data_IF_777439140022
#
_entry.id   IF_777439140022
#
_cell.length_a   1.000
_cell.length_b   1.000
_cell.length_c   1.000
_cell.angle_alpha   90.00
_cell.angle_beta   90.00
_cell.angle_gamma   90.00
#
_symmetry.space_group_name_H-M   'P 1'
#
loop_
_entity.id
_entity.type
_entity.pdbx_description
1 polymer ?
#
# COMPACT_ATOMS: atom_id res chain seq x y z
N UNK A 1 -21.94 -50.21 11.52
CA UNK A 1 -22.00 -49.04 12.31
C UNK A 1 -20.83 -48.03 13.09
N UNK A 2 -20.64 -48.86 14.28
CA UNK A 2 -19.69 -48.24 15.47
C UNK A 2 -18.19 -48.04 14.67
N UNK A 3 -18.01 -49.63 14.24
CA UNK A 3 -16.58 -50.35 14.00
C UNK A 3 -16.17 -49.31 12.37
N UNK A 4 -17.06 -48.98 11.85
CA UNK A 4 -17.19 -47.78 10.45
C UNK A 4 -16.41 -46.10 11.10
N UNK A 5 -17.55 -45.98 12.31
CA UNK A 5 -17.21 -44.69 12.72
C UNK A 5 -16.01 -44.36 13.19
N UNK A 6 -15.33 -45.60 14.14
CA UNK A 6 -13.74 -45.18 14.54
C UNK A 6 -13.44 -45.48 13.62
N UNK A 7 -13.35 -45.91 12.39
CA UNK A 7 -12.11 -45.76 11.38
C UNK A 7 -12.12 -44.63 10.89
N UNK A 8 -13.61 -44.17 10.47
CA UNK A 8 -12.99 -42.62 9.97
C UNK A 8 -12.77 -41.58 11.02
N UNK A 9 -13.15 -41.72 12.44
CA UNK A 9 -12.30 -40.68 13.27
C UNK A 9 -10.97 -40.96 13.54
N UNK A 10 -10.38 -42.26 13.28
CA UNK A 10 -8.85 -42.79 13.28
C UNK A 10 -8.59 -41.91 12.07
N UNK A 11 -8.79 -41.81 10.76
CA UNK A 11 -8.53 -40.93 9.60
C UNK A 11 -8.44 -39.49 9.89
N UNK A 12 -9.22 -39.10 10.52
CA UNK A 12 -9.38 -37.45 10.69
C UNK A 12 -8.04 -36.84 11.67
N UNK A 13 -6.99 -38.18 12.43
CA UNK A 13 -6.29 -38.07 13.37
C UNK A 13 -5.18 -37.92 12.35
N UNK A 14 -4.97 -38.56 11.52
CA UNK A 14 -3.49 -38.65 10.53
C UNK A 14 -3.54 -36.92 9.40
N UNK A 15 -4.57 -36.79 9.36
CA UNK A 15 -4.58 -35.11 8.74
C UNK A 15 -3.48 -34.27 9.26
N UNK A 16 -2.39 -34.58 10.54
CA UNK A 16 -1.20 -33.67 10.93
C UNK A 16 -0.91 -32.99 10.11
N UNK A 17 -0.46 -31.82 9.93
CA UNK A 17 -0.15 -31.20 9.51
C UNK A 17 1.39 -31.45 8.49
N UNK A 18 1.55 -32.18 7.32
CA UNK A 18 2.62 -31.77 6.80
C UNK A 18 2.88 -29.92 6.62
N UNK A 19 4.01 -29.76 6.34
CA UNK A 19 4.15 -28.25 5.61
C UNK A 19 3.77 -28.55 4.33
N UNK A 20 2.87 -27.92 3.75
CA UNK A 20 2.29 -27.82 2.14
C UNK A 20 3.57 -27.53 1.48
N UNK A 21 4.13 -26.40 1.78
CA UNK A 21 5.39 -26.01 1.33
C UNK A 21 6.89 -25.54 1.57
N UNK A 22 7.34 -26.18 1.14
CA UNK A 22 8.91 -26.31 1.49
C UNK A 22 9.37 -24.71 1.34
N UNK A 23 10.46 -24.14 2.44
CA UNK A 23 11.03 -23.20 2.21
C UNK A 23 12.41 -23.14 1.23
N UNK A 24 11.84 -21.95 0.49
CA UNK A 24 12.78 -21.93 -0.96
C UNK A 24 13.86 -21.36 -0.24
N UNK A 25 15.06 -21.64 -0.72
CA UNK A 25 16.58 -21.43 -0.08
C UNK A 25 17.25 -20.28 -0.76
N UNK A 26 16.29 -19.57 -2.00
CA UNK A 26 16.15 -17.91 -2.16
C UNK A 26 15.06 -17.26 -1.77
N UNK A 27 14.32 -17.48 -0.64
CA UNK A 27 13.31 -16.75 0.55
C UNK A 27 13.52 -15.49 0.74
N UNK A 28 12.83 -14.77 -0.25
CA UNK A 28 12.77 -13.30 -0.17
C UNK A 28 12.72 -12.86 1.54
N UNK A 29 13.21 -12.15 2.15
CA UNK A 29 13.02 -11.92 4.01
C UNK A 29 11.93 -11.30 4.10
N UNK A 30 11.21 -11.10 4.67
CA UNK A 30 9.91 -10.74 5.58
C UNK A 30 10.13 -9.42 5.44
N UNK A 31 10.96 -8.52 6.05
CA UNK A 31 11.54 -6.67 6.10
C UNK A 31 11.12 -6.32 4.13
N UNK A 32 11.43 -7.42 3.65
CA UNK A 32 12.17 -7.40 2.44
C UNK A 32 10.86 -7.30 1.27
N UNK A 33 9.87 -8.11 1.77
CA UNK A 33 8.43 -8.29 1.35
C UNK A 33 7.56 -7.78 1.80
N UNK A 34 7.98 -7.34 3.15
CA UNK A 34 6.65 -6.36 3.11
C UNK A 34 7.18 -4.48 2.33
N UNK A 35 8.35 -4.36 2.24
CA UNK A 35 8.76 -3.66 1.23
C UNK A 35 8.12 -3.66 -0.52
N UNK A 36 8.18 -4.58 -0.47
CA UNK A 36 7.71 -5.29 -2.01
C UNK A 36 6.31 -5.00 -2.04
N UNK A 37 5.25 -5.34 -1.37
CA UNK A 37 4.16 -5.23 -1.47
C UNK A 37 3.40 -4.11 -0.88
N UNK A 38 4.04 -3.75 -0.32
CA UNK A 38 3.84 -2.01 -0.36
C UNK A 38 4.04 -1.17 -1.25
N UNK A 39 5.24 -1.60 -1.82
CA UNK A 39 5.39 -0.65 -3.45
C UNK A 39 4.49 -0.96 -4.56
N UNK A 40 4.20 -2.47 -4.58
CA UNK A 40 2.86 -3.13 -5.47
C UNK A 40 1.81 -2.73 -5.14
N UNK A 41 1.52 -2.14 -3.58
CA UNK A 41 0.42 -1.30 -3.53
C UNK A 41 -0.11 -0.22 -3.76
N UNK A 42 1.13 0.55 -3.53
CA UNK A 42 0.85 2.53 -4.31
C UNK A 42 0.83 2.01 -5.97
N UNK A 43 1.52 1.09 -6.37
CA UNK A 43 1.81 1.32 -7.91
C UNK A 43 0.19 0.72 -8.17
N UNK A 44 -0.75 0.04 -7.80
CA UNK A 44 -1.53 -0.54 -8.19
C UNK A 44 -3.09 0.25 -7.90
N UNK A 45 -2.56 1.08 -6.93
CA UNK A 45 -3.59 2.10 -6.19
C UNK A 45 -3.25 3.49 -7.53
N UNK A 46 -1.98 3.62 -7.85
CA UNK A 46 -2.15 4.89 -8.60
C UNK A 46 -2.57 4.21 -10.40
N UNK A 47 -2.35 3.03 -10.66
CA UNK A 47 -3.16 3.14 -11.96
C UNK A 47 -4.19 2.46 -12.02
N UNK A 48 -5.04 2.44 -10.56
CA UNK A 48 -6.60 2.14 -10.59
C UNK A 48 -6.90 3.44 -10.24
N UNK A 49 -6.45 4.49 -9.58
CA UNK A 49 -6.80 6.02 -9.15
C UNK A 49 -7.05 7.09 -10.44
N UNK A 50 -5.72 6.87 -11.18
CA UNK A 50 -5.90 7.55 -12.08
C UNK A 50 -5.99 7.29 -13.74
N UNK A 51 -6.55 6.25 -13.70
CA UNK A 51 -7.02 5.58 -14.75
C UNK A 51 -5.37 5.55 -15.84
N UNK A 52 -4.24 5.43 -15.09
CA UNK A 52 -3.14 5.66 -16.11
C UNK A 52 -2.33 4.63 -16.66
N UNK A 53 -2.54 4.46 -17.82
CA UNK A 53 -2.32 3.40 -18.49
C UNK A 53 -0.51 3.14 -18.21
N UNK A 54 -0.17 2.66 -17.40
CA UNK A 54 0.99 2.46 -17.23
C UNK A 54 1.81 2.12 -18.25
N UNK A 55 1.54 0.71 -18.50
CA UNK A 55 1.74 0.24 -20.01
C UNK A 55 1.88 1.10 -21.49
N UNK A 56 1.16 2.58 -21.59
CA UNK A 56 1.43 3.03 -22.22
C UNK A 56 2.67 4.46 -22.18
N UNK A 57 2.89 4.32 -20.76
CA UNK A 57 3.82 4.73 -20.54
C UNK A 57 5.53 3.97 -20.36
N UNK A 58 5.34 2.76 -21.02
CA UNK A 58 6.28 1.99 -20.86
C UNK A 58 6.46 1.08 -19.84
N UNK A 59 5.98 1.46 -19.13
CA UNK A 59 6.07 1.02 -16.97
C UNK A 59 5.20 -0.33 -16.83
N UNK A 60 5.57 -1.34 -17.18
CA UNK A 60 5.27 -3.06 -16.13
C UNK A 60 5.42 -2.61 -14.89
N UNK A 61 4.47 -2.97 -14.44
CA UNK A 61 4.27 -3.05 -12.68
C UNK A 61 5.15 -4.25 -12.11
N UNK A 62 5.23 -5.83 -12.05
CA UNK A 62 6.11 -6.45 -11.99
C UNK A 62 7.27 -6.32 -12.34
N UNK A 63 7.55 -6.01 -13.81
CA UNK A 63 8.99 -6.26 -14.15
C UNK A 63 9.58 -4.64 -13.20
N UNK A 64 8.89 -3.45 -12.76
CA UNK A 64 9.56 -2.46 -12.21
C UNK A 64 9.68 -2.58 -10.87
N UNK A 65 8.86 -3.52 -9.87
CA UNK A 65 9.14 -4.19 -8.83
C UNK A 65 10.52 -5.24 -9.06
N UNK A 66 10.27 -6.49 -9.69
CA UNK A 66 11.70 -7.21 -9.86
C UNK A 66 12.87 -6.01 -9.59
N UNK A 67 13.12 -5.29 -10.88
CA UNK A 67 14.01 -4.39 -10.51
C UNK A 67 14.42 -3.82 -9.82
N UNK A 68 13.29 -3.10 -8.93
CA UNK A 68 13.93 -2.03 -8.10
C UNK A 68 13.78 -2.58 -6.72
N UNK A 69 13.50 -3.88 -6.44
CA UNK A 69 14.09 -4.86 -4.85
C UNK A 69 15.08 -6.08 -5.59
N UNK A 70 15.68 -6.09 -6.54
CA UNK A 70 16.38 -6.90 -7.37
C UNK A 70 16.43 -8.16 -6.51
N UNK A 71 15.22 -8.69 -7.72
CA UNK A 71 14.60 -9.94 -7.27
C UNK A 71 14.07 -10.02 -8.90
N UNK A 72 13.77 -11.76 -8.99
CA UNK A 72 13.05 -11.90 -10.40
C UNK A 72 11.99 -13.14 -9.49
N UNK A 73 11.31 -12.96 -11.14
CA UNK A 73 9.94 -13.24 -11.15
C UNK A 73 9.61 -14.41 -10.15
N UNK A 74 10.43 -15.75 -10.23
CA UNK A 74 10.57 -17.12 -10.55
C UNK A 74 11.02 -17.24 -8.62
N UNK A 75 11.97 -16.45 -7.69
CA UNK A 75 12.23 -15.88 -6.49
C UNK A 75 11.21 -15.09 -5.69
N UNK A 76 10.34 -14.43 -6.60
CA UNK A 76 8.71 -13.80 -6.39
C UNK A 76 7.99 -15.03 -6.01
N UNK A 77 7.91 -15.27 -6.33
CA UNK A 77 6.62 -16.44 -6.63
C UNK A 77 6.52 -17.58 -5.51
N UNK A 78 7.74 -18.02 -5.80
CA UNK A 78 8.52 -19.39 -4.67
C UNK A 78 8.13 -18.47 -3.01
N UNK A 79 8.36 -17.40 -2.75
CA UNK A 79 8.53 -16.45 -1.49
C UNK A 79 7.44 -16.43 -1.67
N UNK A 80 6.17 -15.94 -2.75
CA UNK A 80 4.69 -15.80 -2.05
C UNK A 80 4.11 -17.02 -1.68
N UNK A 81 4.17 -17.68 -2.00
CA UNK A 81 3.41 -19.04 -1.91
C UNK A 81 4.51 -19.64 -0.77
N UNK A 82 5.43 -19.35 -0.29
CA UNK A 82 5.60 -20.19 0.80
C UNK A 82 5.05 -19.41 1.86
N UNK A 83 5.01 -18.06 1.91
CA UNK A 83 4.87 -17.00 2.93
C UNK A 83 2.56 -17.73 2.83
N UNK A 84 2.20 -17.97 2.00
CA UNK A 84 0.56 -18.33 1.80
C UNK A 84 0.29 -19.29 2.70
N UNK A 85 1.67 -20.25 2.43
CA UNK A 85 1.55 -21.48 3.04
C UNK A 85 1.54 -21.43 5.12
N UNK A 86 1.94 -20.27 5.35
CA UNK A 86 2.23 -19.73 6.85
C UNK A 86 1.31 -18.79 7.13
N UNK A 87 0.06 -18.95 7.38
CA UNK A 87 -0.87 -17.90 7.11
C UNK A 87 -0.89 -16.76 8.32
N UNK A 88 -0.22 -16.86 9.51
CA UNK A 88 0.57 -16.31 10.74
C UNK A 88 1.42 -14.98 10.28
N UNK A 89 2.59 -16.01 9.41
CA UNK A 89 3.27 -14.89 9.62
C UNK A 89 3.00 -13.88 7.90
N UNK A 90 2.42 -14.95 7.16
CA UNK A 90 1.67 -13.78 5.60
C UNK A 90 0.79 -12.71 6.37
N UNK A 91 -0.17 -12.95 7.41
CA UNK A 91 -0.77 -12.19 8.07
C UNK A 91 -0.06 -10.56 8.67
N UNK A 92 1.30 -11.08 9.44
CA UNK A 92 2.10 -9.98 9.80
C UNK A 92 2.68 -9.69 8.57
N UNK A 93 3.13 -10.26 7.73
CA UNK A 93 3.67 -9.06 6.66
C UNK A 93 2.64 -7.54 6.53
N UNK A 94 1.38 -8.57 5.75
CA UNK A 94 0.46 -7.61 5.81
C UNK A 94 -0.23 -6.01 6.55
N UNK A 95 0.18 -6.67 7.66
CA UNK A 95 -0.12 -5.98 8.87
C UNK A 95 0.63 -4.66 8.40
N UNK A 96 2.09 -5.46 8.96
CA UNK A 96 3.32 -4.55 8.75
C UNK A 96 3.13 -3.11 7.39
N UNK A 97 2.24 -3.90 6.40
CA UNK A 97 2.22 -3.27 5.10
C UNK A 97 0.97 -2.09 5.88
N UNK A 98 -0.28 -2.35 6.06
CA UNK A 98 -1.16 -1.59 6.59
C UNK A 98 -0.94 -0.78 7.12
N UNK A 99 0.28 -0.46 8.42
CA UNK A 99 0.80 0.08 9.14
C UNK A 99 1.89 1.40 8.82
N UNK A 100 2.11 0.77 7.71
CA UNK A 100 3.20 1.76 7.03
C UNK A 100 2.29 3.01 6.40
N UNK A 101 1.13 2.07 5.42
CA UNK A 101 0.29 3.06 4.60
C UNK A 101 -0.16 3.81 5.71
N UNK A 102 -0.99 3.22 6.88
CA UNK A 102 -1.42 4.02 7.32
C UNK A 102 -0.92 5.51 7.76
N UNK A 103 0.22 5.11 8.70
CA UNK A 103 1.43 6.33 9.19
C UNK A 103 1.33 7.08 8.08
N UNK A 104 1.75 6.77 6.66
CA UNK A 104 1.45 7.93 5.92
C UNK A 104 0.75 8.45 5.26
N UNK A 105 -0.57 8.39 5.56
CA UNK A 105 -1.48 9.05 5.36
C UNK A 105 -1.83 9.59 6.44
N UNK A 106 -1.79 9.36 7.64
CA UNK A 106 -1.61 10.14 8.99
C UNK A 106 -0.48 11.82 8.89
N UNK A 107 0.28 11.58 8.01
CA UNK A 107 1.31 12.37 8.25
C UNK A 107 0.93 13.56 7.10
N UNK A 108 0.28 12.77 6.02
CA UNK A 108 -0.01 13.67 5.12
C UNK A 108 -1.34 14.50 5.12
N UNK A 109 -2.52 14.12 5.86
CA UNK A 109 -3.29 14.56 6.28
C UNK A 109 -3.07 15.55 7.72
N UNK A 110 -1.95 15.42 8.31
CA UNK A 110 -1.96 16.51 9.01
C UNK A 110 -1.13 17.42 8.33
N UNK A 111 -0.26 17.21 7.60
CA UNK A 111 0.50 17.98 6.61
C UNK A 111 -0.60 19.22 6.25
N UNK A 112 -1.44 19.20 5.52
CA UNK A 112 -2.71 19.01 5.08
C UNK A 112 -3.45 20.58 5.93
N UNK A 113 -3.68 19.74 7.21
CA UNK A 113 -4.73 20.36 8.11
C UNK A 113 -4.00 21.78 8.93
N UNK A 114 -2.57 21.36 8.69
CA UNK A 114 -1.59 22.54 9.14
C UNK A 114 -1.40 23.75 7.65
N UNK A 115 -1.33 23.03 7.03
CA UNK A 115 -1.57 24.13 6.13
C UNK A 115 -2.75 25.31 5.43
N UNK A 116 -4.05 24.23 5.33
CA UNK A 116 -5.22 25.09 5.36
C UNK A 116 -5.61 25.98 6.46
N UNK A 117 -5.04 25.66 7.51
CA UNK A 117 -5.16 26.71 9.15
C UNK A 117 -4.27 27.92 8.94
N UNK A 118 -3.12 27.47 8.39
CA UNK A 118 -2.24 28.48 8.06
C UNK A 118 -2.65 29.30 6.81
N UNK A 119 -3.23 28.96 5.87
CA UNK A 119 -3.89 29.68 4.84
C UNK A 119 -5.47 30.63 5.29
N UNK A 120 -6.08 29.93 6.40
CA UNK A 120 -7.76 30.42 7.00
C UNK A 120 -7.19 31.50 7.83
N UNK A 121 -5.84 31.60 8.17
CA UNK A 121 -5.01 32.24 9.50
C UNK A 121 -5.02 33.88 8.44
N UNK A 122 -4.18 33.83 7.84
CA UNK A 122 -3.40 34.19 6.56
C UNK A 122 -4.95 35.32 6.28
N UNK A 123 -5.59 34.61 5.83
CA UNK A 123 -7.26 35.24 4.99
C UNK A 123 -7.95 35.92 6.37
N UNK A 124 -8.29 35.61 7.21
CA UNK A 124 -8.72 36.04 8.40
C UNK A 124 -7.99 37.63 8.84
N UNK A 125 -6.65 37.88 8.87
CA UNK A 125 -5.66 38.83 9.12
C UNK A 125 -5.67 39.89 7.96
N UNK A 126 -5.85 39.23 7.07
CA UNK A 126 -6.07 40.04 5.54
C UNK A 126 -7.33 41.04 5.78
N UNK A 127 -8.67 40.12 6.20
CA UNK A 127 -9.81 41.10 6.54
C UNK A 127 -10.20 41.68 7.45
N UNK A 128 -9.00 41.11 8.68
CA UNK A 128 -9.20 42.61 9.57
C UNK A 128 -8.12 43.53 9.19
N UNK A 129 -7.52 43.49 8.82
CA UNK A 129 -6.71 44.75 8.55
C UNK A 129 -7.05 45.33 7.15
N UNK A 130 -7.92 45.02 6.43
CA UNK A 130 -9.01 45.76 5.27
C UNK A 130 -7.16 46.16 4.36
N UNK A 131 -6.33 45.40 4.11
CA UNK A 131 -5.44 45.82 3.19
C UNK A 131 -5.73 44.94 1.78
N UNK A 132 -6.88 45.53 0.99
CA UNK A 132 -6.59 45.68 -0.52
C UNK A 132 -5.75 44.94 -1.53
N UNK A 133 -5.34 44.12 -1.93
CA UNK A 133 -3.66 43.76 -2.78
C UNK A 133 -4.08 44.24 -4.15
N UNK A 134 -3.43 44.49 -4.85
CA UNK A 134 -3.13 45.32 -5.93
C UNK A 134 -4.06 45.01 -7.24
N UNK A 135 -4.05 43.59 -6.92
CA UNK A 135 -5.09 43.18 -7.80
C UNK A 135 -6.81 43.54 -8.18
N UNK A 136 -7.10 44.45 -6.79
CA UNK A 136 -8.56 44.74 -7.26
C UNK A 136 -8.32 46.00 -7.55
N UNK A 137 -7.50 46.85 -7.82
CA UNK A 137 -7.29 48.14 -8.88
C UNK A 137 -7.49 48.42 -10.31
N UNK A 138 -7.20 47.16 -11.11
CA UNK A 138 -7.34 46.74 -12.64
C UNK A 138 -8.57 46.91 -13.32
N UNK A 139 -9.47 46.65 -12.33
CA UNK A 139 -10.77 46.74 -13.00
C UNK A 139 -12.01 47.30 -12.33
N UNK A 140 -11.61 48.74 -11.58
CA UNK A 140 -12.40 49.55 -11.49
C UNK A 140 -12.97 50.27 -13.12
N UNK A 141 -14.08 49.90 -13.68
CA UNK A 141 -14.48 50.96 -14.81
C UNK A 141 -14.33 52.24 -14.47
N UNK A 142 -14.03 52.66 -16.06
CA UNK A 142 -13.50 53.80 -15.59
C UNK A 142 -14.47 55.14 -16.21
N UNK A 143 -15.32 55.61 -14.99
CA UNK A 143 -16.79 56.24 -15.19
C UNK A 143 -16.08 57.47 -16.33
N UNK A 144 -16.80 57.54 -17.94
CA UNK A 144 -17.12 58.33 -18.40
C UNK A 144 -18.37 59.02 -18.48
#
# INVERSE_FOLDING_TARGET
>A
MKKIWLFFFGLMLLSCSEKVVEKPENLIPKEKMVAILHDLAILNSARTSFKIDLEKTGIEVMPFIYKKHQIDSAQFSQSDLYYASVPLEYQSIYEQVESILEHRKDTLEGLTKKRNDSIRKAQQQKKETGIKTKNDKENAPDAS
#
